data_IF_569848779050
#
_entry.id   IF_569848779050
#
_cell.length_a   1.000
_cell.length_b   1.000
_cell.length_c   1.000
_cell.angle_alpha   90.00
_cell.angle_beta   90.00
_cell.angle_gamma   90.00
#
_symmetry.space_group_name_H-M   'P 1'
#
loop_
_entity.id
_entity.type
_entity.pdbx_description
1 polymer ?
#
# COMPACT_ATOMS: atom_id res chain seq x y z
N UNK A 1 15.45 57.13 -29.22
CA UNK A 1 14.71 55.96 -28.47
C UNK A 1 13.84 57.08 -27.98
N UNK A 2 12.41 56.90 -28.12
CA UNK A 2 11.76 57.57 -27.64
C UNK A 2 10.54 57.04 -26.37
N UNK A 3 10.49 57.64 -25.33
CA UNK A 3 9.96 57.23 -24.17
C UNK A 3 8.55 56.42 -24.67
N UNK A 4 7.79 56.49 -26.05
CA UNK A 4 6.99 55.19 -26.07
C UNK A 4 7.43 54.02 -26.61
N UNK A 5 8.78 53.85 -27.73
CA UNK A 5 9.48 52.93 -27.48
C UNK A 5 10.00 51.93 -26.46
N UNK A 6 10.27 52.67 -25.33
CA UNK A 6 10.66 51.99 -24.19
C UNK A 6 9.40 50.93 -23.53
N UNK A 7 8.36 52.03 -23.57
CA UNK A 7 7.03 51.18 -22.19
C UNK A 7 7.26 50.01 -23.62
N UNK A 8 6.56 50.32 -24.82
CA UNK A 8 6.27 49.34 -25.94
C UNK A 8 7.59 47.33 -25.50
N UNK A 9 8.73 47.73 -25.42
CA UNK A 9 9.51 46.78 -25.46
C UNK A 9 9.28 46.50 -23.63
N UNK A 10 9.01 47.43 -22.44
CA UNK A 10 9.04 47.00 -21.26
C UNK A 10 7.47 45.84 -21.35
N UNK A 11 6.59 46.21 -21.82
CA UNK A 11 5.31 45.66 -21.70
C UNK A 11 5.18 43.92 -22.39
N UNK A 12 6.05 44.12 -23.25
CA UNK A 12 6.05 42.76 -24.46
C UNK A 12 7.21 41.74 -23.32
N UNK A 13 8.19 42.04 -23.23
CA UNK A 13 9.40 41.50 -22.17
C UNK A 13 8.46 41.28 -20.80
N UNK A 14 7.67 41.93 -20.00
CA UNK A 14 6.79 41.51 -19.17
C UNK A 14 5.41 40.36 -19.24
N UNK A 15 4.90 40.79 -20.71
CA UNK A 15 3.79 39.59 -20.52
C UNK A 15 4.83 38.33 -21.29
N UNK A 16 5.51 38.22 -21.99
CA UNK A 16 6.52 37.29 -22.59
C UNK A 16 7.18 36.74 -20.83
N UNK A 17 7.49 37.71 -20.19
CA UNK A 17 7.82 36.75 -18.87
C UNK A 17 6.66 35.91 -18.15
N UNK A 18 5.75 36.76 -18.40
CA UNK A 18 4.66 36.07 -17.59
C UNK A 18 3.86 34.91 -18.03
N UNK A 19 3.99 34.95 -19.51
CA UNK A 19 3.27 33.84 -19.99
C UNK A 19 4.52 32.72 -20.24
N UNK A 20 5.77 32.81 -20.46
CA UNK A 20 6.71 32.19 -19.69
C UNK A 20 6.69 31.01 -18.47
N UNK A 21 6.70 31.90 -17.55
CA UNK A 21 6.42 31.56 -16.02
C UNK A 21 5.04 30.89 -16.10
N UNK A 22 4.19 31.10 -16.69
CA UNK A 22 3.02 30.74 -16.39
C UNK A 22 3.06 28.98 -17.11
N UNK A 23 3.11 28.92 -18.68
CA UNK A 23 3.58 27.60 -19.16
C UNK A 23 4.96 26.94 -18.23
N UNK A 24 5.43 27.03 -17.59
CA UNK A 24 6.73 26.46 -17.19
C UNK A 24 6.52 26.43 -15.66
N UNK A 25 5.13 27.20 -15.52
CA UNK A 25 4.76 26.84 -13.63
C UNK A 25 4.53 25.14 -13.59
N UNK A 26 4.85 24.85 -13.68
CA UNK A 26 5.01 23.27 -12.80
C UNK A 26 4.32 23.34 -11.78
N UNK A 27 3.06 23.74 -11.22
CA UNK A 27 2.55 23.61 -10.08
C UNK A 27 3.14 21.98 -9.98
N UNK A 28 3.73 21.36 -8.84
CA UNK A 28 3.45 20.18 -8.60
C UNK A 28 2.05 19.81 -8.36
N UNK A 29 1.67 18.41 -9.19
CA UNK A 29 0.30 18.26 -8.73
C UNK A 29 0.62 17.89 -7.67
N UNK A 30 -0.66 18.66 -6.73
CA UNK A 30 -0.90 17.84 -5.16
C UNK A 30 -0.29 16.18 -5.08
N UNK A 31 0.94 15.70 -4.52
CA UNK A 31 0.79 14.57 -4.48
C UNK A 31 -0.53 13.70 -3.53
N UNK A 32 -0.95 12.84 -3.72
CA UNK A 32 -2.00 12.46 -2.54
C UNK A 32 -1.83 12.07 -1.72
N UNK A 33 -2.19 12.72 -0.43
CA UNK A 33 -1.42 11.85 1.03
C UNK A 33 -2.14 10.87 1.19
N UNK A 34 -1.28 9.75 0.69
CA UNK A 34 -1.81 7.83 1.31
C UNK A 34 -1.57 7.85 2.44
N UNK A 35 -3.27 7.87 3.01
CA UNK A 35 -2.77 6.77 4.29
C UNK A 35 -2.64 5.48 4.63
N UNK A 36 -1.94 5.00 4.99
CA UNK A 36 -2.05 3.53 6.01
C UNK A 36 -3.29 3.31 6.98
N UNK A 37 -4.54 2.86 7.22
CA UNK A 37 -4.86 2.35 8.02
C UNK A 37 -4.49 2.22 9.07
N UNK A 38 -4.94 3.15 10.59
CA UNK A 38 -4.98 2.83 11.63
C UNK A 38 -4.83 0.90 11.45
N UNK A 39 -4.14 0.82 12.46
CA UNK A 39 -3.79 -0.85 12.86
C UNK A 39 -4.86 -1.12 14.07
N UNK A 40 -5.83 -1.79 13.76
CA UNK A 40 -6.89 -2.69 14.22
C UNK A 40 -6.94 -4.45 14.26
N UNK A 41 -7.36 -5.06 14.99
CA UNK A 41 -7.68 -6.20 14.98
C UNK A 41 -8.87 -6.13 16.08
N UNK A 42 -10.06 -6.77 15.60
CA UNK A 42 -11.25 -6.94 15.92
C UNK A 42 -11.74 -8.20 15.79
N UNK A 43 -12.05 -8.45 17.02
CA UNK A 43 -13.15 -10.16 17.06
C UNK A 43 -14.63 -9.60 17.41
N UNK A 44 -15.59 -9.50 15.99
CA UNK A 44 -16.75 -9.36 16.27
C UNK A 44 -17.41 -10.40 15.59
N UNK A 45 -18.77 -10.51 16.05
CA UNK A 45 -19.63 -11.53 15.61
C UNK A 45 -19.07 -12.39 14.73
N UNK A 46 -17.94 -13.24 15.82
CA UNK A 46 -17.61 -14.69 15.38
C UNK A 46 -16.25 -14.73 14.65
N UNK A 47 -16.29 -13.44 13.97
CA UNK A 47 -14.76 -13.15 12.98
C UNK A 47 -13.64 -12.61 13.45
N UNK A 48 -12.81 -12.45 12.94
CA UNK A 48 -11.75 -11.86 12.95
C UNK A 48 -11.48 -10.76 12.25
N UNK A 49 -10.94 -9.84 12.20
CA UNK A 49 -11.09 -8.44 11.38
C UNK A 49 -9.93 -8.00 11.58
N UNK A 50 -8.92 -7.82 10.58
CA UNK A 50 -7.82 -6.76 10.58
C UNK A 50 -7.52 -5.97 9.47
N UNK A 51 -6.86 -4.91 10.29
CA UNK A 51 -6.52 -3.55 9.25
C UNK A 51 -5.13 -3.05 9.26
N UNK A 52 -4.60 -2.07 8.42
CA UNK A 52 -3.38 -1.85 8.77
C UNK A 52 -2.99 -1.53 7.16
N UNK A 53 -1.50 -2.04 6.91
CA UNK A 53 -0.59 -1.87 6.22
C UNK A 53 0.81 -2.73 6.15
N UNK A 54 1.50 -3.33 5.07
CA UNK A 54 2.17 -4.02 4.79
C UNK A 54 3.67 -3.26 4.88
N UNK A 55 4.37 -3.03 5.97
CA UNK A 55 5.77 -2.67 5.26
C UNK A 55 6.79 -4.32 5.12
N UNK A 56 7.79 -4.30 4.14
CA UNK A 56 8.77 -5.21 4.17
C UNK A 56 9.29 -5.11 4.95
N UNK A 57 9.96 -6.69 5.98
CA UNK A 57 11.55 -5.99 6.92
C UNK A 57 12.21 -7.15 6.05
N UNK A 58 12.24 -8.35 5.22
CA UNK A 58 12.92 -8.86 4.40
C UNK A 58 12.47 -9.07 2.88
N UNK A 59 13.34 -9.23 2.06
CA UNK A 59 12.93 -8.99 0.38
C UNK A 59 12.88 -7.37 -0.07
N UNK A 60 12.61 -7.60 -1.21
CA UNK A 60 12.07 -6.52 -1.59
C UNK A 60 10.66 -6.04 -0.98
N UNK A 61 10.93 -4.66 -1.11
CA UNK A 61 9.81 -3.50 -0.55
C UNK A 61 9.88 -2.46 -2.17
N UNK A 62 8.19 -3.24 -2.24
CA UNK A 62 8.05 -2.27 -3.56
C UNK A 62 7.51 -1.20 -3.33
N UNK A 63 7.78 0.01 -4.07
CA UNK A 63 8.14 1.74 -3.62
C UNK A 63 6.02 1.97 -3.93
N UNK A 64 6.21 2.94 -2.69
CA UNK A 64 4.74 3.09 -2.44
C UNK A 64 4.38 2.72 -0.76
N UNK A 65 2.90 3.05 -0.60
CA UNK A 65 1.91 2.57 0.80
C UNK A 65 0.65 1.24 0.31
N UNK A 66 0.51 0.72 1.09
CA UNK A 66 -0.42 -0.26 1.23
C UNK A 66 -1.33 -0.05 2.09
N UNK A 67 -2.45 -0.23 1.84
CA UNK A 67 -4.13 -0.45 2.72
C UNK A 67 -4.21 -2.19 2.69
N UNK A 68 -4.59 -2.76 3.97
CA UNK A 68 -4.68 -3.92 3.72
C UNK A 68 -5.97 -3.82 4.59
N UNK A 69 -7.16 -5.08 4.42
CA UNK A 69 -8.25 -5.54 5.23
C UNK A 69 -8.14 -6.74 5.16
N UNK A 70 -8.37 -7.60 6.36
CA UNK A 70 -8.48 -9.19 6.63
C UNK A 70 -9.33 -9.45 7.49
N UNK A 71 -9.92 -10.66 6.48
CA UNK A 71 -10.95 -11.27 7.39
C UNK A 71 -11.23 -12.56 7.68
N UNK A 72 -11.02 -13.49 8.26
CA UNK A 72 -11.01 -14.41 8.93
C UNK A 72 -11.99 -15.16 9.83
N UNK A 73 -12.38 -16.59 8.85
CA UNK A 73 -14.15 -16.89 9.20
C UNK A 73 -13.23 -18.49 10.03
N UNK A 74 -13.60 -18.64 11.47
CA UNK A 74 -13.38 -19.87 12.05
C UNK A 74 -14.07 -21.26 11.22
N UNK A 75 -15.47 -20.58 11.35
CA UNK A 75 -16.46 -21.98 11.11
C UNK A 75 -16.24 -22.18 9.38
N UNK A 76 -15.54 -21.63 8.77
CA UNK A 76 -14.93 -21.54 7.39
C UNK A 76 -13.65 -22.19 7.00
N UNK A 77 -12.56 -21.94 8.57
CA UNK A 77 -11.67 -21.65 7.63
C UNK A 77 -10.86 -21.46 6.91
N UNK A 78 -10.93 -19.96 7.10
CA UNK A 78 -10.73 -19.66 5.58
C UNK A 78 -10.22 -17.58 6.21
N UNK A 79 -9.15 -17.23 5.77
CA UNK A 79 -9.12 -16.24 5.54
C UNK A 79 -9.12 -15.43 4.03
N UNK A 80 -9.83 -14.31 4.03
CA UNK A 80 -9.46 -13.17 3.26
C UNK A 80 -8.70 -11.94 3.19
N UNK A 81 -7.60 -11.63 2.09
CA UNK A 81 -7.35 -10.40 2.53
C UNK A 81 -7.33 -9.29 1.02
N UNK A 82 -7.50 -8.24 1.17
CA UNK A 82 -8.02 -7.58 0.61
C UNK A 82 -7.00 -6.43 0.16
N UNK A 83 -5.83 -6.29 -0.63
CA UNK A 83 -4.53 -5.30 -0.23
C UNK A 83 -4.80 -4.33 -1.26
N UNK A 84 -4.87 -2.74 -1.19
CA UNK A 84 -4.61 -1.79 -2.01
C UNK A 84 -3.38 -1.01 -1.87
N UNK A 85 -2.81 -0.81 -3.21
CA UNK A 85 -0.95 -0.19 -2.90
C UNK A 85 -1.06 0.61 -4.21
N UNK A 86 -0.73 1.96 -3.57
CA UNK A 86 -0.67 3.08 -4.37
C UNK A 86 1.14 3.33 -4.83
N UNK A 87 1.33 3.45 -5.84
CA UNK A 87 2.77 3.41 -6.21
C UNK A 87 3.06 4.11 -6.70
N UNK A 88 3.72 5.45 -6.23
CA UNK A 88 4.34 6.80 -6.56
C UNK A 88 5.45 6.69 -8.32
N UNK A 89 5.21 7.24 -8.98
CA UNK A 89 5.84 7.31 -9.73
C UNK A 89 6.22 8.88 -10.87
N UNK A 90 7.25 8.90 -11.52
CA UNK A 90 7.45 10.22 -11.83
C UNK A 90 6.41 10.67 -12.79
N UNK A 91 5.39 10.23 -13.31
CA UNK A 91 4.76 10.67 -14.37
C UNK A 91 3.03 10.54 -13.51
N UNK A 92 3.00 9.98 -12.42
CA UNK A 92 1.83 9.81 -11.24
C UNK A 92 1.55 8.97 -10.34
N UNK A 93 0.42 8.57 -10.20
CA UNK A 93 0.26 7.65 -9.19
C UNK A 93 -0.49 6.35 -9.73
N UNK A 94 -0.04 5.09 -9.26
CA UNK A 94 -1.01 3.90 -9.79
C UNK A 94 -1.83 2.92 -8.53
N UNK A 95 -2.45 2.83 -8.47
CA UNK A 95 -3.82 2.26 -7.76
C UNK A 95 -3.52 0.37 -8.38
N UNK A 96 -2.88 -0.14 -7.81
CA UNK A 96 -3.11 -1.37 -7.62
C UNK A 96 -3.73 -2.63 -6.82
N UNK A 97 -4.72 -3.09 -6.94
CA UNK A 97 -5.78 -4.24 -5.90
C UNK A 97 -5.61 -5.06 -6.36
N UNK A 98 -5.81 -5.76 -5.22
CA UNK A 98 -5.54 -7.73 -5.09
C UNK A 98 -5.83 -8.21 -4.21
N UNK A 99 -6.37 -9.59 -4.17
CA UNK A 99 -7.07 -10.07 -3.13
C UNK A 99 -6.14 -11.32 -3.00
N UNK A 100 -6.39 -12.15 -1.90
CA UNK A 100 -5.64 -13.41 -1.39
C UNK A 100 -6.46 -14.12 -0.67
N UNK A 101 -7.01 -15.65 -0.75
CA UNK A 101 -7.89 -16.38 -0.08
C UNK A 101 -6.98 -17.26 0.55
N UNK A 102 -6.80 -17.61 1.83
CA UNK A 102 -5.84 -18.57 2.75
C UNK A 102 -6.72 -19.23 3.09
N UNK A 103 -6.21 -20.76 3.69
CA UNK A 103 -6.76 -21.86 3.91
C UNK A 103 -6.32 -21.63 5.65
N UNK A 104 -6.97 -22.01 6.61
CA UNK A 104 -6.37 -21.57 7.61
C UNK A 104 -6.23 -23.17 7.92
N UNK A 105 -4.75 -22.72 8.88
CA UNK A 105 -4.08 -24.00 9.27
C UNK A 105 -4.13 -24.09 10.33
N UNK A 106 -4.06 -22.86 11.42
CA UNK A 106 -4.14 -23.32 12.86
C UNK A 106 -4.98 -21.81 13.41
N UNK A 107 -5.88 -22.03 14.78
CA UNK A 107 -6.43 -20.84 15.24
C UNK A 107 -6.68 -21.50 16.72
N UNK A 108 -6.08 -20.32 17.33
CA UNK A 108 -6.18 -20.53 18.65
C UNK A 108 -6.73 -18.64 19.32
N UNK A 109 -6.97 -18.58 19.91
CA UNK A 109 -6.83 -17.25 20.97
C UNK A 109 -5.99 -16.46 21.31
N UNK A 110 -4.54 -16.87 20.88
CA UNK A 110 -3.50 -15.81 20.61
C UNK A 110 -3.11 -15.58 19.41
N UNK A 111 -3.50 -16.47 18.14
CA UNK A 111 -2.67 -16.87 17.13
C UNK A 111 -3.70 -17.59 15.76
N UNK A 112 -3.82 -16.89 14.88
CA UNK A 112 -4.75 -17.60 13.39
C UNK A 112 -3.29 -17.60 12.39
N UNK A 113 -3.06 -18.99 11.85
CA UNK A 113 -1.94 -19.70 11.02
C UNK A 113 -3.39 -19.60 9.53
N UNK A 114 -2.55 -18.70 8.52
CA UNK A 114 -3.42 -19.24 6.95
C UNK A 114 -1.86 -19.42 6.11
N UNK A 115 -2.39 -20.34 5.07
CA UNK A 115 -1.61 -20.41 4.11
C UNK A 115 -2.24 -20.26 2.47
N UNK A 116 -2.07 -19.38 1.41
CA UNK A 116 -2.58 -19.27 0.28
C UNK A 116 -1.55 -19.39 -0.73
N UNK A 117 -1.86 -20.76 -1.32
CA UNK A 117 -0.74 -21.36 -1.93
C UNK A 117 -0.54 -21.44 -3.25
N UNK A 118 0.15 -21.11 -4.07
CA UNK A 118 1.07 -20.55 -5.34
C UNK A 118 0.48 -19.09 -5.42
N UNK A 119 -0.07 -18.44 -4.50
CA UNK A 119 -0.79 -17.30 -4.70
C UNK A 119 -0.18 -16.06 -5.47
N UNK A 120 1.13 -16.41 -5.18
CA UNK A 120 2.22 -14.91 -5.90
C UNK A 120 2.90 -15.43 -7.10
N UNK A 121 2.11 -15.22 -8.59
CA UNK A 121 3.11 -15.83 -9.67
C UNK A 121 2.28 -17.45 -10.01
N UNK A 122 2.04 -18.35 -9.21
CA UNK A 122 1.71 -19.16 -9.17
C UNK A 122 2.77 -20.35 -8.22
N UNK A 123 3.58 -20.07 -7.73
CA UNK A 123 4.83 -20.65 -7.23
C UNK A 123 5.33 -20.30 -5.88
N UNK A 124 4.67 -19.10 -5.59
CA UNK A 124 5.05 -18.15 -4.21
C UNK A 124 3.93 -18.94 -3.33
N UNK A 125 4.00 -19.24 -1.99
CA UNK A 125 3.03 -19.27 -1.27
C UNK A 125 3.04 -18.21 -0.44
N UNK A 126 1.56 -17.54 0.10
CA UNK A 126 1.81 -16.47 1.01
C UNK A 126 1.41 -17.58 2.76
N UNK A 127 2.26 -16.99 3.79
CA UNK A 127 1.64 -17.19 4.67
C UNK A 127 1.26 -16.34 5.94
N UNK A 128 0.51 -16.29 5.94
CA UNK A 128 -0.59 -15.10 7.08
C UNK A 128 -0.22 -15.99 8.67
N UNK A 129 0.34 -14.76 9.92
CA UNK A 129 0.33 -14.88 10.85
C UNK A 129 -0.29 -13.84 11.53
N UNK A 130 -1.36 -13.67 12.18
CA UNK A 130 -2.37 -12.97 12.50
C UNK A 130 -2.46 -12.89 14.49
N UNK A 131 -2.25 -12.19 15.29
CA UNK A 131 -1.91 -11.99 16.67
C UNK A 131 -2.75 -10.74 17.23
N UNK A 132 -4.20 -11.56 17.37
CA UNK A 132 -5.48 -10.77 17.65
C UNK A 132 -5.18 -10.19 18.97
N UNK A 133 -4.59 -10.34 19.91
CA UNK A 133 -4.43 -9.47 21.61
C UNK A 133 -3.80 -8.89 21.07
N UNK A 134 -2.47 -8.68 20.34
CA UNK A 134 -1.51 -8.07 19.77
C UNK A 134 -1.55 -6.83 19.06
N UNK A 135 -2.75 -6.87 18.19
CA UNK A 135 -3.00 -6.12 17.23
C UNK A 135 -2.16 -5.95 16.16
N UNK A 136 -1.58 -7.24 15.64
CA UNK A 136 -0.16 -7.54 14.82
C UNK A 136 -0.32 -8.88 13.92
N UNK A 137 -0.07 -8.38 13.05
CA UNK A 137 -0.05 -9.20 11.68
C UNK A 137 1.95 -9.98 11.19
N UNK A 138 2.07 -10.58 10.89
CA UNK A 138 3.63 -11.45 9.82
C UNK A 138 2.86 -11.86 8.51
N UNK A 139 3.23 -10.83 7.64
CA UNK A 139 3.00 -12.28 6.12
C UNK A 139 4.63 -12.24 5.69
N UNK A 140 4.50 -13.51 5.17
CA UNK A 140 5.97 -14.23 4.76
C UNK A 140 5.59 -14.57 3.32
N UNK A 141 6.34 -15.16 2.52
CA UNK A 141 6.03 -15.32 1.19
C UNK A 141 7.39 -15.78 0.91
N UNK A 142 7.44 -17.47 0.17
CA UNK A 142 8.65 -17.93 -0.02
C UNK A 142 7.83 -18.82 -1.33
N UNK A 143 8.88 -19.56 -1.87
CA UNK A 143 8.92 -20.75 -3.06
C UNK A 143 7.97 -21.72 -2.07
N UNK A 144 6.95 -22.36 -3.26
CA UNK A 144 6.06 -23.33 -2.94
C UNK A 144 7.01 -24.93 -3.02
N UNK A 145 6.54 -26.39 -2.16
CA UNK A 145 7.18 -27.29 -3.19
C UNK A 145 7.74 -27.09 -4.58
N UNK A 146 8.38 -27.81 -4.68
CA UNK A 146 9.11 -27.88 -5.95
C UNK A 146 9.38 -26.51 -6.74
N UNK A 147 9.17 -25.51 -6.30
CA UNK A 147 9.72 -23.91 -6.74
C UNK A 147 10.76 -23.63 -6.66
N UNK A 148 11.44 -22.74 -6.78
CA UNK A 148 12.86 -21.56 -6.63
C UNK A 148 12.01 -20.49 -6.51
N UNK A 149 12.85 -19.69 -5.86
CA UNK A 149 12.87 -17.79 -6.10
C UNK A 149 12.56 -17.32 -4.33
N UNK A 150 12.68 -16.14 -4.81
CA UNK A 150 13.11 -15.18 -2.86
C UNK A 150 12.18 -15.54 -1.98
N UNK A 151 12.43 -15.54 -0.74
CA UNK A 151 11.43 -15.06 -0.19
C UNK A 151 11.55 -13.50 0.89
N UNK A 152 10.20 -13.80 1.33
CA UNK A 152 10.86 -12.09 2.43
C UNK A 152 9.56 -12.26 3.58
N UNK A 153 9.01 -11.16 4.12
CA UNK A 153 8.34 -11.11 5.29
C UNK A 153 8.17 -9.62 5.29
N UNK A 154 6.95 -9.59 5.40
CA UNK A 154 6.52 -8.52 6.19
C UNK A 154 5.46 -7.99 7.17
N UNK A 155 5.54 -7.11 8.17
CA UNK A 155 4.98 -6.82 9.11
C UNK A 155 3.82 -5.66 9.07
N UNK A 156 2.69 -6.12 10.00
CA UNK A 156 1.41 -5.09 9.67
C UNK A 156 2.03 -3.72 10.78
N UNK A 157 1.31 -2.62 10.26
CA UNK A 157 2.10 -0.85 10.45
C UNK A 157 0.65 -0.57 10.22
N UNK A 158 0.33 0.80 10.83
CA UNK A 158 -0.50 1.03 10.94
C UNK A 158 -0.33 2.67 11.55
N UNK A 159 -0.90 3.76 10.89
CA UNK A 159 -0.60 5.27 11.26
C UNK A 159 -2.15 5.92 11.91
N UNK A 160 -1.59 6.14 13.23
CA UNK A 160 -2.87 7.63 13.74
C UNK A 160 -3.29 8.60 13.22
N UNK A 161 -4.03 8.96 13.01
CA UNK A 161 -4.89 10.34 12.69
C UNK A 161 -4.68 11.48 13.16
N UNK A 162 -3.32 11.87 13.60
CA UNK A 162 -3.18 13.49 13.67
C UNK A 162 -4.15 14.52 13.71
N UNK A 163 -5.10 14.73 14.40
CA UNK A 163 -5.98 16.05 14.87
C UNK A 163 -5.03 17.21 15.05
#
# INVERSE_FOLDING_TARGET
MTLTTLFACLLTAGLTASLTLWLTSDKARPEPNVFIPERLADQSDGHLWVMGGWITEEGYQPPGRSAVEIRCYPEQQLCTEALATIFHHTEGSDLEAQTYLYQVTDWTDARVQAVAVGAMGGCHDRRLHLYPQDTDARLEWGPGEGCEGDSGSAVLIGEVWAN
#
